data_IF_457099866261
#
_entry.id   IF_457099866261
#
_cell.length_a   1.000
_cell.length_b   1.000
_cell.length_c   1.000
_cell.angle_alpha   90.00
_cell.angle_beta   90.00
_cell.angle_gamma   90.00
#
_symmetry.space_group_name_H-M   'P 1'
#
loop_
_entity.id
_entity.type
_entity.pdbx_description
1 polymer ?
#
# COMPACT_ATOMS: atom_id res chain seq x y z
N UNK A 1 3.25 -22.00 -1.37
CA UNK A 1 2.67 -21.19 -0.82
C UNK A 1 1.83 -20.66 -2.18
N UNK A 2 0.38 -20.34 -1.93
CA UNK A 2 -0.50 -20.48 -3.22
C UNK A 2 -0.44 -18.58 -3.79
N UNK A 3 0.10 -18.46 -5.31
CA UNK A 3 -0.36 -17.24 -5.67
C UNK A 3 -1.35 -16.18 -5.74
N UNK A 4 -1.39 -15.23 -4.82
CA UNK A 4 -2.59 -14.62 -4.52
C UNK A 4 -3.04 -13.30 -5.96
N UNK A 5 -1.85 -13.16 -6.60
CA UNK A 5 -2.06 -11.99 -7.38
C UNK A 5 -0.66 -12.08 -8.53
N UNK A 6 -1.04 -12.38 -9.59
CA UNK A 6 -0.24 -12.54 -11.06
C UNK A 6 -0.17 -12.16 -11.97
N UNK A 7 1.07 -10.98 -12.01
CA UNK A 7 0.84 -9.93 -13.59
C UNK A 7 1.87 -10.86 -14.62
N UNK A 8 0.81 -10.58 -15.60
CA UNK A 8 1.92 -11.07 -16.77
C UNK A 8 2.73 -9.90 -17.70
N UNK A 9 3.39 -9.62 -18.11
CA UNK A 9 3.52 -8.85 -19.66
C UNK A 9 2.38 -7.24 -19.28
N UNK A 10 2.56 -6.94 -18.05
CA UNK A 10 1.91 -5.33 -18.06
C UNK A 10 2.32 -4.48 -19.11
N UNK A 11 1.47 -3.62 -20.04
CA UNK A 11 2.16 -2.65 -20.41
C UNK A 11 0.55 -1.35 -20.83
N UNK A 12 1.31 -0.20 -20.25
CA UNK A 12 0.26 0.88 -20.04
C UNK A 12 0.79 2.03 -20.56
N UNK A 13 0.19 2.33 -21.71
CA UNK A 13 0.48 4.01 -22.07
C UNK A 13 -1.03 5.19 -21.64
N UNK A 14 -0.22 6.39 -21.65
CA UNK A 14 -1.32 7.29 -21.84
C UNK A 14 -0.97 8.36 -22.85
N UNK A 15 -2.43 9.15 -23.26
CA UNK A 15 -2.24 10.54 -24.32
C UNK A 15 -1.42 11.67 -23.05
N UNK A 16 -0.97 12.10 -24.19
CA UNK A 16 -0.36 13.37 -23.38
C UNK A 16 0.10 14.28 -24.45
N UNK A 17 -0.35 15.57 -24.48
CA UNK A 17 0.28 16.91 -25.62
C UNK A 17 1.34 16.33 -26.59
N UNK A 18 1.80 16.25 -25.91
CA UNK A 18 3.55 15.48 -26.96
C UNK A 18 3.42 14.15 -27.27
N UNK A 19 2.45 13.42 -27.47
CA UNK A 19 2.17 12.45 -27.82
C UNK A 19 1.98 10.95 -26.71
N UNK A 20 2.07 9.82 -27.72
CA UNK A 20 1.97 8.79 -26.20
C UNK A 20 2.97 8.52 -25.52
N UNK A 21 2.44 8.45 -23.71
CA UNK A 21 3.74 8.31 -23.11
C UNK A 21 3.63 6.67 -22.74
N UNK A 22 4.43 6.22 -22.62
CA UNK A 22 4.82 4.63 -21.97
C UNK A 22 5.35 5.15 -20.46
N UNK A 23 4.17 4.28 -19.88
CA UNK A 23 4.57 4.60 -17.91
C UNK A 23 4.73 3.25 -17.72
N UNK A 24 4.27 1.89 -18.14
CA UNK A 24 4.48 0.36 -17.89
C UNK A 24 4.95 -0.08 -18.68
N UNK A 25 5.91 -0.83 -18.75
CA UNK A 25 6.48 -1.28 -19.95
C UNK A 25 7.07 -3.02 -19.36
N UNK A 26 5.89 -3.91 -19.82
CA UNK A 26 6.09 -5.50 -19.79
C UNK A 26 6.50 -5.88 -18.29
N UNK A 27 5.74 -5.29 -17.70
CA UNK A 27 5.91 -5.75 -16.15
C UNK A 27 5.48 -6.75 -15.98
N UNK A 28 5.88 -8.02 -14.95
CA UNK A 28 6.04 -9.14 -14.96
C UNK A 28 6.38 -9.86 -13.19
N UNK A 29 5.64 -9.48 -12.31
CA UNK A 29 5.94 -10.13 -11.10
C UNK A 29 4.37 -11.27 -10.40
N UNK A 30 4.77 -11.96 -9.42
CA UNK A 30 3.41 -12.69 -8.71
C UNK A 30 3.84 -12.48 -7.27
N UNK A 31 2.74 -12.29 -6.39
CA UNK A 31 2.36 -12.21 -4.97
C UNK A 31 1.95 -13.40 -4.20
N UNK A 32 2.90 -14.02 -3.59
CA UNK A 32 1.76 -15.22 -2.79
C UNK A 32 0.72 -14.35 -2.01
N UNK A 33 -0.32 -15.18 -1.43
CA UNK A 33 -1.27 -15.38 -0.21
C UNK A 33 -0.74 -14.92 1.44
N UNK A 34 -0.82 -13.60 1.35
CA UNK A 34 -0.88 -13.43 2.86
C UNK A 34 1.03 -12.63 3.10
N UNK A 35 1.12 -12.47 1.70
CA UNK A 35 2.51 -11.95 1.36
C UNK A 35 2.34 -10.07 1.42
N UNK A 36 3.46 -9.96 2.27
CA UNK A 36 3.59 -8.31 2.11
C UNK A 36 4.39 -7.79 0.89
N UNK A 37 4.22 -7.16 -0.17
CA UNK A 37 5.34 -6.84 -0.80
C UNK A 37 5.46 -4.93 -1.11
N UNK A 38 6.72 -4.58 -0.90
CA UNK A 38 6.79 -3.09 -1.27
C UNK A 38 7.10 -2.82 -2.83
N UNK A 39 6.26 -1.91 -3.20
CA UNK A 39 6.87 -1.40 -4.47
C UNK A 39 7.96 0.37 -4.53
N UNK A 40 8.76 0.07 -4.88
CA UNK A 40 10.15 1.24 -4.11
C UNK A 40 10.57 1.55 -5.67
N UNK A 41 10.38 3.01 -6.04
CA UNK A 41 11.20 3.71 -7.03
C UNK A 41 10.77 5.35 -7.02
N UNK A 42 11.59 6.01 -7.59
CA UNK A 42 11.44 7.54 -8.06
C UNK A 42 10.39 8.11 -8.30
N UNK A 43 9.89 9.19 -8.16
CA UNK A 43 8.63 9.87 -7.95
C UNK A 43 8.32 10.01 -9.79
N UNK A 44 6.68 9.58 -9.75
CA UNK A 44 6.61 9.86 -11.12
C UNK A 44 7.11 8.70 -12.15
N UNK A 45 7.39 7.49 -11.57
CA UNK A 45 8.08 6.58 -12.16
C UNK A 45 6.92 5.68 -12.96
N UNK A 46 5.69 5.86 -12.34
CA UNK A 46 4.51 5.13 -12.68
C UNK A 46 3.88 4.15 -11.58
N UNK A 47 4.36 4.08 -10.14
CA UNK A 47 3.87 3.16 -8.90
C UNK A 47 2.36 3.25 -8.87
N UNK A 48 1.98 4.48 -9.13
CA UNK A 48 0.73 4.71 -8.96
C UNK A 48 -0.36 3.79 -9.70
N UNK A 49 0.23 3.96 -11.14
CA UNK A 49 -0.06 3.46 -11.88
C UNK A 49 -0.45 2.18 -12.21
N UNK A 50 0.88 1.48 -11.91
CA UNK A 50 0.96 -0.16 -11.77
C UNK A 50 -0.07 -0.56 -10.78
N UNK A 51 -0.69 -0.37 -9.63
CA UNK A 51 -0.69 -0.21 -8.40
C UNK A 51 -2.69 -0.17 -9.00
N UNK A 52 -2.91 0.98 -9.55
CA UNK A 52 -4.26 0.85 -10.65
C UNK A 52 -4.37 -0.01 -11.30
N UNK A 53 -3.41 -0.47 -11.89
CA UNK A 53 -3.32 -1.69 -12.85
C UNK A 53 -3.58 -2.70 -12.09
N UNK A 54 -2.53 -3.24 -11.03
CA UNK A 54 -3.50 -4.31 -10.36
C UNK A 54 -4.53 -4.05 -9.51
N UNK A 55 -5.38 -3.45 -9.11
CA UNK A 55 -6.31 -2.85 -8.01
C UNK A 55 -7.61 -3.19 -9.11
N UNK A 56 -7.50 -3.11 -10.62
CA UNK A 56 -8.29 -3.05 -11.72
C UNK A 56 -8.96 -1.65 -12.03
N UNK A 57 -8.73 -0.82 -11.49
CA UNK A 57 -9.19 0.94 -11.93
C UNK A 57 -8.81 1.30 -12.57
N UNK A 58 -7.39 1.02 -13.40
CA UNK A 58 -7.03 1.43 -14.85
C UNK A 58 -7.10 -0.64 -15.10
N UNK A 59 -7.67 -0.21 -16.76
CA UNK A 59 -6.97 -1.43 -17.74
C UNK A 59 -5.85 -0.94 -18.37
N UNK A 60 -5.11 -2.11 -18.74
CA UNK A 60 -3.83 -2.52 -19.13
C UNK A 60 -4.12 -2.45 -21.08
N UNK A 61 -2.94 -2.24 -21.69
CA UNK A 61 -3.05 -1.67 -22.72
C UNK A 61 -2.45 -3.34 -23.57
N UNK A 62 -1.61 -3.81 -22.82
CA UNK A 62 -1.57 -5.61 -23.03
C UNK A 62 -1.25 -5.84 -21.69
N UNK A 63 -1.14 -7.41 -21.76
CA UNK A 63 -0.87 -8.37 -20.41
C UNK A 63 -2.02 -8.29 -19.97
N UNK A 64 -2.27 -9.10 -18.06
CA UNK A 64 -3.25 -9.84 -17.58
C UNK A 64 -2.62 -9.84 -16.00
N UNK A 65 -3.64 -8.61 -15.54
CA UNK A 65 -3.74 -9.14 -13.66
C UNK A 65 -4.87 -10.07 -14.01
N UNK A 66 -3.94 -11.43 -13.00
CA UNK A 66 -4.61 -12.16 -12.33
C UNK A 66 -4.99 -12.63 -11.01
N UNK A 67 -5.86 -12.69 -10.09
CA UNK A 67 -6.30 -13.16 -9.15
C UNK A 67 -6.63 -14.13 -8.62
N UNK A 68 -6.01 -15.03 -7.74
CA UNK A 68 -6.62 -16.10 -7.17
C UNK A 68 -6.96 -17.08 -8.69
N UNK A 69 -5.86 -17.25 -9.72
CA UNK A 69 -5.76 -17.66 -11.23
C UNK A 69 -7.04 -17.25 -11.78
N UNK A 70 -7.79 -16.43 -11.65
CA UNK A 70 -8.85 -15.49 -12.61
C UNK A 70 -8.40 -14.28 -13.29
N UNK A 71 -8.47 -13.59 -14.55
CA UNK A 71 -7.99 -12.74 -14.49
C UNK A 71 -9.22 -11.70 -14.25
N UNK A 72 -8.53 -10.30 -13.98
CA UNK A 72 -9.32 -9.36 -13.41
C UNK A 72 -9.44 -8.29 -14.61
N UNK A 73 -10.33 -7.56 -14.94
CA UNK A 73 -11.01 -6.80 -15.88
C UNK A 73 -11.13 -5.31 -14.88
N UNK A 74 -11.31 -5.44 -13.66
CA UNK A 74 -12.39 -4.37 -13.07
C UNK A 74 -12.08 -4.22 -11.54
N UNK A 75 -12.23 -3.56 -10.57
CA UNK A 75 -12.00 -3.67 -8.88
C UNK A 75 -13.13 -4.60 -8.72
N UNK A 76 -12.85 -5.26 -7.69
CA UNK A 76 -13.95 -6.16 -6.91
C UNK A 76 -13.62 -6.26 -5.56
N UNK A 77 -14.62 -6.61 -4.60
CA UNK A 77 -14.64 -6.54 -3.44
C UNK A 77 -13.79 -7.30 -2.29
N UNK A 78 -12.89 -7.94 -3.12
CA UNK A 78 -11.81 -8.90 -2.59
C UNK A 78 -10.51 -7.54 -2.02
N UNK A 79 -10.32 -6.78 -2.92
CA UNK A 79 -9.43 -5.77 -2.84
C UNK A 79 -9.28 -4.21 -2.15
N UNK A 80 -9.10 -3.55 -1.26
CA UNK A 80 -9.35 -2.53 -1.18
C UNK A 80 -8.11 -1.27 -1.45
N UNK A 81 -8.17 -0.25 -1.89
CA UNK A 81 -7.42 0.66 -2.30
C UNK A 81 -7.13 2.04 -0.98
N UNK A 82 -6.16 1.81 -0.72
CA UNK A 82 -5.82 3.48 0.25
C UNK A 82 -5.20 4.25 -0.93
N UNK A 83 -5.66 4.97 -1.25
CA UNK A 83 -4.91 6.33 -2.26
C UNK A 83 -4.40 7.35 -1.69
N UNK A 84 -3.10 7.83 -2.35
CA UNK A 84 -2.81 8.94 -1.78
C UNK A 84 -3.47 10.38 -1.34
N UNK A 85 -4.54 10.41 -2.68
CA UNK A 85 -5.42 11.57 -2.44
C UNK A 85 -6.42 11.74 -1.04
N UNK A 86 -6.47 10.61 -0.64
CA UNK A 86 -7.69 10.34 0.40
C UNK A 86 -8.83 9.87 0.23
N UNK A 87 -9.51 9.26 0.81
CA UNK A 87 -10.56 8.49 0.73
C UNK A 87 -12.01 8.42 1.46
N UNK A 88 -11.81 9.41 2.60
CA UNK A 88 -13.21 9.30 3.39
C UNK A 88 -13.86 10.16 2.94
N UNK A 89 -15.16 10.01 3.25
CA UNK A 89 -16.56 10.38 3.14
C UNK A 89 -16.60 12.14 3.93
N UNK A 90 -16.15 12.95 2.79
CA UNK A 90 -16.72 14.07 3.82
C UNK A 90 -18.19 14.61 4.52
N UNK A 91 -18.92 14.14 4.16
CA UNK A 91 -20.43 14.51 4.91
C UNK A 91 -20.65 12.96 5.80
N UNK A 92 -19.71 12.23 6.37
CA UNK A 92 -19.73 11.55 7.77
C UNK A 92 -18.92 11.77 8.61
N UNK A 93 -19.28 11.47 9.57
CA UNK A 93 -18.17 11.23 10.80
C UNK A 93 -16.99 10.17 10.96
N UNK A 94 -16.19 10.04 11.54
CA UNK A 94 -14.91 8.87 11.42
C UNK A 94 -15.79 7.64 11.62
N UNK A 95 -16.48 7.17 12.92
CA UNK A 95 -17.04 6.69 13.00
C UNK A 95 -18.22 5.76 11.71
N UNK A 96 -18.97 7.06 11.59
CA UNK A 96 -19.81 6.52 10.09
C UNK A 96 -19.19 6.07 8.75
N UNK A 97 -18.05 6.82 8.36
CA UNK A 97 -17.05 6.15 7.57
C UNK A 97 -16.55 5.17 7.79
N UNK A 98 -16.46 4.42 9.27
CA UNK A 98 -15.64 2.99 9.04
C UNK A 98 -16.80 1.86 9.04
N UNK A 99 -18.42 2.79 9.71
CA UNK A 99 -19.05 1.65 9.84
C UNK A 99 -20.01 0.84 8.55
N UNK A 100 -19.96 2.28 7.41
CA UNK A 100 -20.05 2.17 5.95
C UNK A 100 -19.31 0.99 4.88
N UNK A 101 -18.23 0.45 5.40
CA UNK A 101 -17.71 -0.60 4.59
C UNK A 101 -17.92 -1.77 5.80
N UNK A 102 -19.15 -2.09 6.80
CA UNK A 102 -19.99 -3.29 7.35
C UNK A 102 -20.69 -3.93 7.15
N UNK A 103 -21.13 -3.63 6.05
CA UNK A 103 -22.63 -4.15 4.98
C UNK A 103 -22.64 -5.78 5.39
N UNK A 104 -21.50 -6.55 5.45
CA UNK A 104 -21.73 -7.75 5.71
C UNK A 104 -21.86 -8.15 7.20
N UNK A 105 -21.75 -7.50 8.35
CA UNK A 105 -21.77 -7.55 9.59
C UNK A 105 -22.61 -7.68 10.25
N UNK A 106 -23.68 -8.12 11.30
CA UNK A 106 -24.86 -7.56 11.79
C UNK A 106 -24.43 -6.07 12.66
N UNK A 107 -25.58 -5.37 12.08
CA UNK A 107 -25.72 -4.00 12.12
C UNK A 107 -25.66 -3.25 13.75
N UNK A 108 -26.19 -4.42 14.79
CA UNK A 108 -25.70 -4.39 16.63
C UNK A 108 -24.12 -3.99 16.79
N UNK A 109 -23.63 -4.61 15.97
CA UNK A 109 -21.72 -4.99 16.55
C UNK A 109 -21.25 -3.72 15.72
N UNK A 110 -22.21 -3.03 14.25
CA UNK A 110 -21.08 -1.68 13.64
C UNK A 110 -20.32 -0.78 14.63
N UNK A 111 -21.10 -0.57 15.69
CA UNK A 111 -20.23 0.67 16.58
C UNK A 111 -19.79 0.19 17.59
N UNK A 112 -19.35 -1.03 18.15
CA UNK A 112 -18.33 -1.53 18.76
C UNK A 112 -17.08 -1.97 17.30
N UNK A 113 -17.04 -2.81 16.47
CA UNK A 113 -16.08 -2.69 15.47
C UNK A 113 -15.66 -1.28 15.50
N UNK A 114 -16.29 -0.30 15.24
CA UNK A 114 -15.74 1.26 14.58
C UNK A 114 -15.12 1.78 15.52
N UNK A 115 -15.55 1.80 17.01
CA UNK A 115 -15.01 2.03 17.98
C UNK A 115 -13.37 1.44 18.48
N UNK A 116 -13.26 0.21 18.09
CA UNK A 116 -12.45 -0.52 17.97
C UNK A 116 -11.51 -0.18 17.46
N UNK A 117 -11.62 0.49 15.92
CA UNK A 117 -10.56 0.63 14.98
C UNK A 117 -10.30 1.81 15.39
N UNK A 118 -10.98 3.05 15.55
CA UNK A 118 -11.01 4.38 16.48
C UNK A 118 -9.71 4.07 16.95
N UNK A 119 -9.93 3.26 18.30
CA UNK A 119 -8.66 3.17 19.61
C UNK A 119 -7.53 2.60 18.57
N UNK A 120 -7.47 1.44 17.83
CA UNK A 120 -6.26 1.60 17.16
C UNK A 120 -5.69 2.09 16.54
N UNK A 121 -6.45 2.49 15.67
CA UNK A 121 -5.32 4.56 15.02
C UNK A 121 -5.41 5.61 15.86
N UNK A 122 -5.78 5.54 17.28
CA UNK A 122 -5.36 6.51 18.18
C UNK A 122 -6.40 8.11 17.33
N UNK A 123 -7.49 7.67 17.44
CA UNK A 123 -8.36 8.54 16.81
C UNK A 123 -10.04 8.42 17.99
N UNK A 124 -9.43 7.82 19.24
CA UNK A 124 -10.32 8.25 20.26
C UNK A 124 -10.73 9.48 20.73
N UNK A 125 -11.98 9.70 21.01
CA UNK A 125 -12.80 11.29 21.40
C UNK A 125 -12.60 12.06 19.79
N UNK A 126 -12.44 11.29 18.84
CA UNK A 126 -12.85 11.92 17.51
C UNK A 126 -14.04 11.13 16.43
N UNK A 127 -14.60 10.05 17.15
CA UNK A 127 -15.69 9.16 16.51
C UNK A 127 -16.62 10.37 15.69
N UNK A 128 -17.08 11.24 16.61
CA UNK A 128 -18.25 11.76 15.94
C UNK A 128 -17.89 12.99 15.26
N UNK A 129 -16.39 13.55 14.59
CA UNK A 129 -16.02 14.79 14.53
C UNK A 129 -16.01 13.90 12.72
N UNK A 130 -16.48 15.32 11.68
CA UNK A 130 -16.62 15.11 10.81
C UNK A 130 -14.67 15.39 9.81
N UNK A 131 -14.27 15.29 8.47
CA UNK A 131 -13.44 14.69 7.72
C UNK A 131 -12.49 16.85 7.80
N UNK A 132 -12.81 16.96 7.81
CA UNK A 132 -13.07 19.03 7.78
C UNK A 132 -12.43 19.37 8.66
N UNK A 133 -12.92 18.75 10.27
CA UNK A 133 -12.29 18.98 11.37
C UNK A 133 -11.39 18.16 12.30
N UNK A 134 -10.51 17.45 11.02
CA UNK A 134 -9.13 16.79 11.49
C UNK A 134 -8.28 17.43 10.70
N UNK A 135 -7.17 17.13 11.45
CA UNK A 135 -5.97 17.27 10.93
C UNK A 135 -5.40 16.05 9.75
N UNK A 136 -4.21 16.38 8.87
CA UNK A 136 -3.81 15.57 7.64
C UNK A 136 -3.60 14.08 8.25
N UNK A 137 -3.14 14.30 9.33
CA UNK A 137 -2.38 12.74 9.94
C UNK A 137 -3.97 12.82 10.72
N UNK A 138 -4.44 13.26 10.96
CA UNK A 138 -5.83 12.22 11.41
C UNK A 138 -6.62 12.12 10.86
N UNK A 139 -6.96 12.27 9.32
CA UNK A 139 -7.66 12.41 8.10
C UNK A 139 -7.25 10.88 7.47
N UNK A 140 -5.84 10.69 7.32
CA UNK A 140 -5.00 9.72 6.91
C UNK A 140 -5.54 8.25 7.89
N UNK A 141 -4.97 8.68 9.31
CA UNK A 141 -5.29 7.22 10.74
C UNK A 141 -6.98 6.71 10.36
N UNK A 142 -7.97 7.71 9.92
CA UNK A 142 -9.31 7.47 9.87
C UNK A 142 -8.95 6.62 8.08
N UNK A 143 -8.33 6.81 7.21
CA UNK A 143 -8.63 6.36 6.03
C UNK A 143 -8.01 4.97 6.36
N UNK A 144 -6.84 4.44 7.16
CA UNK A 144 -6.71 3.41 7.44
C UNK A 144 -7.73 2.36 8.31
N UNK A 145 -8.11 3.51 9.20
CA UNK A 145 -8.96 2.26 9.97
C UNK A 145 -9.81 1.88 9.01
N UNK A 146 -10.67 2.56 8.23
CA UNK A 146 -12.00 2.69 6.88
C UNK A 146 -11.60 1.45 5.81
N UNK A 147 -10.46 1.32 5.99
CA UNK A 147 -9.96 0.56 4.44
C UNK A 147 -9.79 -0.75 5.39
N UNK A 148 -9.33 -0.96 7.21
CA UNK A 148 -8.94 -1.98 7.85
C UNK A 148 -10.11 -3.01 8.06
N UNK A 149 -10.95 -1.88 8.74
CA UNK A 149 -12.04 -2.21 9.13
C UNK A 149 -12.98 -3.60 8.65
N UNK A 150 -13.30 -3.36 7.49
CA UNK A 150 -13.56 -4.74 6.04
C UNK A 150 -12.80 -5.91 6.02
N UNK A 151 -11.90 -5.99 6.72
CA UNK A 151 -10.85 -7.07 6.54
C UNK A 151 -10.62 -7.52 5.03
N UNK A 152 -10.05 -6.70 4.00
CA UNK A 152 -10.01 -7.27 3.08
C UNK A 152 -9.40 -8.63 2.78
N UNK A 153 -9.26 -9.00 2.05
CA UNK A 153 -8.36 -10.15 1.01
C UNK A 153 -6.76 -9.31 0.79
N UNK A 154 -7.09 -8.60 -0.01
CA UNK A 154 -6.20 -7.77 -0.59
C UNK A 154 -6.12 -6.14 -0.25
N UNK A 155 -4.98 -5.36 0.16
CA UNK A 155 -4.80 -4.16 0.73
C UNK A 155 -3.49 -3.49 -0.56
N UNK A 156 -4.24 -2.80 -1.18
CA UNK A 156 -2.97 -1.72 -1.88
C UNK A 156 -3.06 -0.52 -1.16
N UNK A 157 -1.79 0.05 -1.17
CA UNK A 157 -1.50 0.56 -0.46
C UNK A 157 -0.61 2.31 -1.29
N UNK A 158 -1.08 3.32 -1.24
CA UNK A 158 -0.44 4.52 -2.03
C UNK A 158 -0.12 5.48 -1.06
N UNK A 159 1.31 5.66 -0.56
CA UNK A 159 2.01 6.17 0.39
C UNK A 159 1.14 6.46 1.49
N UNK A 160 0.84 5.66 2.22
CA UNK A 160 -0.41 5.42 3.36
C UNK A 160 -0.13 6.17 4.57
N UNK A 161 1.52 6.29 5.11
CA UNK A 161 2.01 6.99 6.25
C UNK A 161 2.75 8.54 5.52
N UNK A 162 2.67 8.71 4.30
CA UNK A 162 3.64 9.95 4.05
C UNK A 162 2.74 11.59 4.46
N UNK A 163 1.83 11.68 4.91
CA UNK A 163 1.24 12.87 5.87
C UNK A 163 0.94 12.36 7.30
N UNK A 164 1.84 11.41 7.72
CA UNK A 164 2.06 11.61 9.30
C UNK A 164 3.44 12.09 10.00
N UNK A 165 4.01 12.27 10.73
CA UNK A 165 4.64 12.52 11.48
C UNK A 165 5.51 11.64 11.57
N UNK A 166 6.88 11.51 11.87
CA UNK A 166 8.03 10.13 11.83
C UNK A 166 7.39 9.04 13.36
N UNK A 167 7.23 10.05 14.45
CA UNK A 167 6.19 9.40 15.54
C UNK A 167 5.27 8.51 15.30
N UNK A 168 4.40 9.03 14.75
CA UNK A 168 2.60 8.80 14.35
C UNK A 168 2.78 7.62 13.55
N UNK A 169 3.92 7.80 12.24
CA UNK A 169 4.04 7.31 11.17
C UNK A 169 4.69 5.75 11.59
N UNK A 170 5.44 5.48 12.94
CA UNK A 170 6.28 4.15 13.47
C UNK A 170 5.50 3.54 14.06
N UNK A 171 4.39 4.34 14.71
CA UNK A 171 3.31 3.83 15.69
C UNK A 171 2.00 2.83 14.58
N UNK A 172 1.41 3.42 13.63
CA UNK A 172 1.18 3.36 12.81
C UNK A 172 1.47 2.00 12.08
N UNK A 173 2.74 1.94 12.05
CA UNK A 173 3.09 0.63 11.00
C UNK A 173 3.39 -0.22 11.77
N UNK A 174 3.87 -0.27 13.52
CA UNK A 174 3.64 -1.39 14.15
C UNK A 174 2.24 -1.93 14.41
N UNK A 175 0.64 -0.81 14.28
CA UNK A 175 -0.36 -1.55 14.47
C UNK A 175 -0.58 -2.13 13.12
N UNK A 176 -0.36 -1.57 12.05
CA UNK A 176 -0.34 -2.59 11.05
C UNK A 176 -0.02 -3.46 11.10
N UNK A 177 1.11 -3.49 11.40
CA UNK A 177 1.99 -5.54 11.94
C UNK A 177 0.96 -6.33 12.64
N UNK A 178 0.75 -5.26 13.67
CA UNK A 178 -0.05 -6.38 14.68
C UNK A 178 -1.69 -6.72 13.87
N UNK A 179 -2.22 -5.83 13.27
CA UNK A 179 -3.34 -6.31 12.46
C UNK A 179 -3.30 -7.94 11.58
N UNK A 180 -2.12 -7.36 10.54
CA UNK A 180 -1.79 -8.55 9.19
C UNK A 180 -1.44 -9.51 10.30
N UNK A 181 -0.76 -9.81 11.72
CA UNK A 181 0.16 -10.87 12.17
C UNK A 181 -1.30 -11.66 12.30
N UNK A 182 -2.73 -11.24 12.85
CA UNK A 182 -3.71 -11.74 12.83
C UNK A 182 -4.55 -12.54 12.23
N UNK A 183 -4.52 -11.44 11.18
CA UNK A 183 -5.36 -11.87 9.99
C UNK A 183 -4.60 -11.90 8.25
N UNK A 184 -4.89 -12.92 7.64
CA UNK A 184 -3.86 -13.02 6.68
C UNK A 184 -4.08 -12.05 5.44
N UNK A 185 -3.83 -11.34 5.48
CA UNK A 185 -3.54 -10.02 4.09
C UNK A 185 -2.58 -9.99 3.41
N UNK A 186 -3.01 -10.21 2.29
CA UNK A 186 -2.33 -9.85 0.61
C UNK A 186 -2.10 -8.46 0.65
N UNK A 187 -0.86 -8.09 0.73
CA UNK A 187 0.07 -6.47 0.91
C UNK A 187 0.54 -5.51 0.23
N UNK A 188 0.30 -4.77 -1.07
CA UNK A 188 0.83 -4.16 -1.57
C UNK A 188 1.18 -2.72 -1.77
N UNK A 189 2.19 -2.41 -1.18
CA UNK A 189 2.43 -0.61 -0.80
C UNK A 189 3.42 -0.30 -1.76
N UNK A 190 3.33 0.71 -1.64
CA UNK A 190 3.78 1.73 -2.41
C UNK A 190 4.50 2.87 -1.96
N UNK A 191 5.91 3.20 -1.48
CA UNK A 191 6.70 3.59 -1.06
C UNK A 191 7.99 4.37 -1.69
N UNK A 192 7.95 5.48 -1.15
CA UNK A 192 9.41 5.99 -1.87
C UNK A 192 10.58 5.77 -0.29
N UNK A 193 9.75 5.47 0.89
CA UNK A 193 10.88 5.19 2.09
C UNK A 193 11.36 4.03 1.89
N UNK A 194 12.42 3.90 1.79
CA UNK A 194 13.57 2.15 1.74
C UNK A 194 13.25 1.34 3.13
N UNK A 195 13.44 2.12 3.88
CA UNK A 195 13.35 2.20 6.09
C UNK A 195 11.68 1.61 6.23
N UNK A 196 11.20 2.07 5.20
CA UNK A 196 9.25 2.00 6.04
C UNK A 196 9.23 0.76 4.88
N UNK A 197 9.76 0.34 3.56
CA UNK A 197 9.56 -0.89 2.76
C UNK A 197 10.65 -2.14 3.93
N UNK A 198 11.80 -1.46 4.26
CA UNK A 198 12.69 -3.15 5.09
C UNK A 198 11.89 -3.13 6.27
N UNK A 199 10.37 -2.07 7.04
CA UNK A 199 10.30 -2.18 8.23
C UNK A 199 9.43 -3.25 8.08
N UNK A 200 8.35 -3.35 6.79
CA UNK A 200 6.62 -3.88 6.72
C UNK A 200 7.10 -5.15 5.80
N UNK A 201 7.77 -5.34 4.67
CA UNK A 201 7.57 -6.02 3.75
C UNK A 201 8.09 -7.28 3.97
N UNK A 202 7.88 -8.28 3.13
CA UNK A 202 8.73 -9.92 2.96
C UNK A 202 9.27 -9.69 1.59
N UNK A 203 8.63 -8.71 1.12
CA UNK A 203 10.04 -8.88 -0.44
C UNK A 203 9.85 -7.41 -0.95
N UNK A 204 10.31 -6.34 -1.66
CA UNK A 204 10.67 -5.94 -1.80
C UNK A 204 11.04 -5.51 -3.35
N UNK A 205 10.01 -4.81 -4.27
CA UNK A 205 10.84 -4.90 -5.52
C UNK A 205 10.99 -2.95 -6.15
N UNK A 206 12.26 -3.13 -6.71
CA UNK A 206 12.82 -2.00 -6.93
C UNK A 206 12.45 -1.84 -8.61
N UNK A 207 11.42 -0.61 -8.99
CA UNK A 207 10.76 -0.06 -10.05
C UNK A 207 12.34 0.60 -10.58
N UNK A 208 12.35 0.75 -12.28
CA UNK A 208 13.03 1.80 -13.11
C UNK A 208 12.50 2.97 -13.15
N UNK A 209 13.20 4.28 -13.54
CA UNK A 209 12.52 5.65 -14.11
C UNK A 209 11.41 5.14 -15.43
N UNK A 210 10.55 5.84 -15.60
CA UNK A 210 10.19 5.80 -16.74
C UNK A 210 10.19 5.70 -18.00
N UNK A 211 10.39 4.38 -18.73
CA UNK A 211 8.56 3.12 -18.62
C UNK A 211 8.92 2.40 -17.39
N UNK A 212 8.18 2.35 -16.21
CA UNK A 212 8.24 1.54 -15.38
C UNK A 212 8.81 0.21 -15.56
N UNK A 213 9.48 -0.29 -15.40
CA UNK A 213 10.07 -1.98 -15.25
C UNK A 213 10.35 -2.44 -13.75
N UNK A 214 10.14 -3.78 -13.17
CA UNK A 214 11.07 -4.06 -12.04
C UNK A 214 12.42 -4.49 -12.26
N UNK A 215 13.51 -3.62 -11.68
CA UNK A 215 14.85 -3.97 -11.83
C UNK A 215 15.40 -4.71 -11.12
N UNK A 216 15.06 -4.54 -9.66
CA UNK A 216 15.90 -5.36 -8.68
C UNK A 216 14.77 -5.72 -7.84
N UNK A 217 15.06 -7.19 -7.28
CA UNK A 217 13.79 -7.88 -6.13
C UNK A 217 14.63 -8.39 -4.91
N UNK A 218 14.38 -8.04 -3.93
CA UNK A 218 14.97 -8.31 -2.45
C UNK A 218 13.91 -8.77 -1.76
N UNK A 219 14.32 -9.78 -1.46
CA UNK A 219 13.79 -10.91 0.13
C UNK A 219 14.08 -9.82 1.03
N UNK A 220 13.12 -9.81 2.19
CA UNK A 220 13.44 -9.20 3.24
C UNK A 220 13.62 -10.11 4.89
N UNK A 221 14.93 -11.06 5.04
CA UNK A 221 14.37 -12.27 5.43
C UNK A 221 14.40 -12.25 6.62
N UNK A 222 14.37 -11.15 7.55
CA UNK A 222 14.01 -10.82 8.70
C UNK A 222 13.01 -10.43 9.72
N UNK A 223 12.58 -11.82 10.56
CA UNK A 223 11.38 -11.92 11.69
C UNK A 223 10.71 -10.13 12.10
N UNK A 224 10.01 -10.19 12.31
CA UNK A 224 9.33 -9.07 12.88
C UNK A 224 9.52 -9.06 14.38
N UNK A 225 10.08 -7.81 15.38
CA UNK A 225 9.84 -6.50 15.09
C UNK A 225 11.49 -6.66 14.68
N UNK A 226 11.47 -5.72 13.26
CA UNK A 226 13.26 -5.56 12.52
C UNK A 226 13.86 -5.07 13.36
N UNK A 227 14.66 -4.61 13.09
CA UNK A 227 15.97 -3.91 13.57
C UNK A 227 16.43 -3.22 12.73
N UNK A 228 16.37 -2.18 12.36
CA UNK A 228 16.68 -1.20 11.11
C UNK A 228 17.58 -0.63 11.25
N UNK A 229 18.45 -0.77 12.77
CA UNK A 229 20.22 -0.67 13.01
C UNK A 229 20.86 -1.69 12.87
N UNK A 230 20.34 -2.71 12.69
CA UNK A 230 21.13 -4.36 12.30
C UNK A 230 22.12 -3.91 11.26
N UNK A 231 23.68 -4.41 11.32
CA UNK A 231 24.17 -4.27 10.06
C UNK A 231 23.84 -5.12 8.82
N UNK A 232 22.75 -6.21 9.12
CA UNK A 232 22.01 -6.78 7.97
C UNK A 232 20.89 -5.66 7.21
N UNK A 233 20.30 -4.90 7.92
CA UNK A 233 19.21 -4.26 7.50
C UNK A 233 19.71 -3.49 6.97
N UNK A 234 20.77 -2.43 7.44
CA UNK A 234 21.70 -1.60 6.68
C UNK A 234 22.22 -2.12 5.34
N UNK A 235 22.78 -3.51 5.27
CA UNK A 235 23.54 -3.80 4.20
C UNK A 235 22.24 -3.79 2.68
N UNK A 236 21.14 -4.23 3.37
CA UNK A 236 19.66 -4.38 2.49
C UNK A 236 19.60 -3.11 1.67
N UNK A 237 19.37 -2.37 2.72
CA UNK A 237 19.10 -0.67 2.79
C UNK A 237 20.14 0.33 1.64
N UNK A 238 21.55 -0.02 1.91
CA UNK A 238 22.51 0.17 0.64
C UNK A 238 22.58 -0.85 -0.49
N UNK A 239 21.94 -1.25 -0.67
CA UNK A 239 21.75 -2.29 -1.88
C UNK A 239 20.41 -1.78 -2.59
N UNK A 240 19.46 -1.08 -1.70
CA UNK A 240 17.96 -1.14 -2.57
C UNK A 240 18.09 0.45 -3.14
N UNK A 241 19.48 1.11 -2.50
CA UNK A 241 19.47 2.93 -2.90
C UNK A 241 20.56 2.94 -3.78
N UNK A 242 21.64 1.64 -3.78
CA UNK A 242 22.12 1.98 -5.50
C UNK A 242 20.92 1.20 -6.47
N UNK A 243 20.20 0.18 -6.27
CA UNK A 243 19.45 0.09 -7.54
C UNK A 243 18.60 1.53 -7.66
N UNK A 244 18.28 2.14 -6.92
CA UNK A 244 17.73 3.37 -7.22
C UNK A 244 18.65 4.14 -7.73
N UNK A 245 20.00 4.55 -7.86
CA UNK A 245 20.93 5.36 -8.43
C UNK A 245 21.07 6.18 -7.75
N UNK A 246 21.33 5.72 -6.21
CA UNK A 246 21.61 6.67 -4.72
C UNK A 246 22.94 6.11 -4.51
N UNK A 247 23.93 6.45 -5.36
CA UNK A 247 25.50 6.78 -4.83
C UNK A 247 25.75 7.35 -3.07
N UNK A 248 25.85 6.61 -2.52
CA UNK A 248 26.66 7.38 -1.11
C UNK A 248 28.28 8.05 -1.27
N UNK A 249 28.53 7.82 -2.37
CA UNK A 249 29.51 8.31 -2.44
C UNK A 249 30.04 9.74 -3.32
N UNK A 250 29.01 10.56 -3.33
CA UNK A 250 29.28 11.49 -3.41
C UNK A 250 28.96 12.67 -2.66
N UNK A 251 29.31 12.52 -1.35
CA UNK A 251 29.62 13.47 0.11
C UNK A 251 30.90 13.44 0.37
N UNK A 252 31.72 14.06 -0.43
CA UNK A 252 32.84 14.88 0.62
C UNK A 252 33.15 15.77 -0.07
#
# INVERSE_FOLDING_TARGET
MRTKIELRNLTKSFQSDKGPLEVVENVSFSVREGEFVALVGPSGCGKTTLLNLMAGFVRPDSGTVIIDGTPQAKPNSRGILISQQGSVFPWLTVRENLMFGLNGHPPADHADIADRYVDIVGLKGFEDSFPHELSGGMLKRAELARALVVKPEILYMDEPFSALDALMSLRMRNELLRILAKERHTVILITHDVEEAIHLADRILVLSSRPTRVQATFEVPFSHPRKLTSAASQELRMSILRELGVDHDEAE
#
